data_IF_307289710618
#
_entry.id   IF_307289710618
#
_cell.length_a   1.000
_cell.length_b   1.000
_cell.length_c   1.000
_cell.angle_alpha   90.00
_cell.angle_beta   90.00
_cell.angle_gamma   90.00
#
_symmetry.space_group_name_H-M   'P 1'
#
loop_
_entity.id
_entity.type
_entity.pdbx_description
1 polymer ?
#
# COMPACT_ATOMS: atom_id res chain seq x y z
N UNK A 1 39.06 -32.04 -15.16
CA UNK A 1 38.41 -30.36 -15.75
C UNK A 1 37.17 -30.10 -14.85
N UNK A 2 37.41 -28.77 -14.38
CA UNK A 2 36.51 -28.41 -13.67
C UNK A 2 35.56 -27.76 -14.90
N UNK A 3 33.49 -28.42 -15.25
CA UNK A 3 33.45 -27.84 -16.68
C UNK A 3 33.15 -26.26 -16.08
N UNK A 4 32.75 -25.65 -17.49
CA UNK A 4 32.55 -23.84 -17.69
C UNK A 4 31.69 -23.67 -16.79
N UNK A 5 30.72 -24.22 -16.28
CA UNK A 5 29.75 -23.92 -15.61
C UNK A 5 30.08 -23.95 -13.86
N UNK A 6 31.08 -24.82 -13.77
CA UNK A 6 31.35 -24.86 -12.17
C UNK A 6 32.17 -23.76 -12.20
N UNK A 7 33.37 -22.90 -13.02
CA UNK A 7 34.12 -21.93 -13.39
C UNK A 7 33.15 -20.45 -12.92
N UNK A 8 32.15 -20.92 -13.78
CA UNK A 8 31.29 -19.65 -13.53
C UNK A 8 30.15 -19.26 -12.35
N UNK A 9 30.20 -20.51 -11.95
CA UNK A 9 29.03 -20.41 -10.52
C UNK A 9 30.64 -20.19 -9.55
N UNK A 10 32.06 -20.43 -9.54
CA UNK A 10 32.32 -20.27 -8.56
C UNK A 10 33.08 -18.76 -8.62
N UNK A 11 32.74 -18.04 -9.73
CA UNK A 11 33.44 -16.60 -10.03
C UNK A 11 32.06 -15.67 -9.79
N UNK A 12 30.69 -16.60 -9.55
CA UNK A 12 29.29 -15.40 -9.44
C UNK A 12 29.19 -15.27 -8.08
N UNK A 13 29.43 -16.68 -6.90
CA UNK A 13 29.00 -16.68 -5.85
C UNK A 13 29.10 -15.40 -5.03
N UNK A 14 30.59 -15.27 -4.70
CA UNK A 14 30.61 -14.46 -3.74
C UNK A 14 29.80 -12.34 -4.39
N UNK A 15 29.50 -12.50 -5.46
CA UNK A 15 28.61 -11.41 -5.95
C UNK A 15 27.49 -11.47 -5.21
N UNK A 16 26.31 -12.96 -5.71
CA UNK A 16 25.49 -12.81 -5.01
C UNK A 16 25.53 -13.12 -3.64
N UNK A 17 26.31 -13.43 -3.06
CA UNK A 17 26.50 -13.62 -1.75
C UNK A 17 26.61 -12.13 -1.29
N UNK A 18 27.07 -11.07 -1.37
CA UNK A 18 26.99 -9.97 -1.41
C UNK A 18 25.81 -8.59 -1.54
N UNK A 19 25.49 -9.09 -2.76
CA UNK A 19 23.88 -8.61 -2.74
C UNK A 19 23.12 -9.15 -1.61
N UNK A 20 23.02 -10.61 -1.45
CA UNK A 20 22.24 -10.79 -0.49
C UNK A 20 22.72 -10.07 1.01
N UNK A 21 23.59 -10.27 1.17
CA UNK A 21 24.26 -9.80 2.68
C UNK A 21 23.83 -8.24 2.56
N UNK A 22 23.91 -7.57 1.30
CA UNK A 22 23.25 -5.91 1.21
C UNK A 22 21.72 -5.96 1.75
N UNK A 23 20.90 -7.18 1.36
CA UNK A 23 19.14 -7.27 1.85
C UNK A 23 19.07 -7.11 2.67
N UNK A 24 20.31 -8.41 3.72
CA UNK A 24 19.83 -8.38 5.01
C UNK A 24 20.30 -7.27 5.60
N UNK A 25 21.56 -6.57 5.86
CA UNK A 25 21.94 -5.53 6.19
C UNK A 25 20.73 -4.63 6.13
N UNK A 26 20.35 -4.25 5.30
CA UNK A 26 18.60 -3.53 4.97
C UNK A 26 18.14 -3.46 6.07
N UNK A 27 17.66 -4.87 5.53
CA UNK A 27 16.26 -5.27 6.69
C UNK A 27 16.59 -5.11 7.85
N UNK A 28 17.64 -5.73 8.13
CA UNK A 28 18.11 -5.49 10.01
C UNK A 28 18.19 -4.11 10.17
N UNK A 29 18.82 -3.38 9.90
CA UNK A 29 18.86 -1.77 9.58
C UNK A 29 17.57 -0.78 10.03
N UNK A 30 16.48 -1.37 8.95
CA UNK A 30 15.15 -0.72 8.73
C UNK A 30 14.55 -1.32 9.91
N UNK A 31 14.79 -2.96 10.78
CA UNK A 31 14.06 -3.50 11.44
C UNK A 31 14.62 -2.65 13.02
N UNK A 32 15.88 -2.03 12.91
CA UNK A 32 16.22 -1.91 14.26
C UNK A 32 16.05 -0.55 14.06
N UNK A 33 15.81 0.18 13.26
CA UNK A 33 15.58 2.11 13.54
C UNK A 33 13.99 2.18 13.49
N UNK A 34 13.23 1.39 13.20
CA UNK A 34 11.93 1.27 13.38
C UNK A 34 11.23 0.62 14.74
N UNK A 35 11.65 -0.02 15.21
CA UNK A 35 11.40 -0.90 16.09
C UNK A 35 9.97 -1.63 15.82
N UNK A 36 9.86 -1.68 14.86
CA UNK A 36 8.64 -2.39 14.04
C UNK A 36 9.24 -3.63 13.55
N UNK A 37 8.66 -4.78 15.07
CA UNK A 37 8.37 -6.08 15.11
C UNK A 37 7.05 -5.90 15.19
N UNK A 38 6.53 -6.66 13.89
CA UNK A 38 5.49 -7.29 14.22
C UNK A 38 5.84 -9.18 12.89
N UNK A 39 6.39 -8.56 11.71
CA UNK A 39 6.71 -10.12 11.15
C UNK A 39 7.99 -9.72 10.36
N UNK A 40 8.66 -10.91 9.68
CA UNK A 40 9.68 -10.49 8.81
C UNK A 40 9.21 -10.19 7.17
N UNK A 41 9.94 -10.09 6.33
CA UNK A 41 9.17 -9.97 4.68
C UNK A 41 8.54 -11.00 4.37
N UNK A 42 7.61 -10.66 3.87
CA UNK A 42 6.91 -11.35 3.06
C UNK A 42 7.70 -12.30 2.25
N UNK A 43 7.62 -13.48 2.33
CA UNK A 43 8.72 -14.83 1.35
C UNK A 43 8.77 -14.12 -0.29
N UNK A 44 7.72 -13.97 -0.49
CA UNK A 44 7.40 -13.56 -2.04
C UNK A 44 8.42 -12.19 -2.58
N UNK A 45 8.72 -11.11 -1.42
CA UNK A 45 9.28 -10.18 -1.62
C UNK A 45 10.69 -10.65 -1.67
N UNK A 46 11.50 -11.95 -0.57
CA UNK A 46 12.86 -12.09 -0.82
C UNK A 46 13.46 -13.42 -1.65
N UNK A 47 12.17 -13.85 -2.65
CA UNK A 47 11.89 -14.30 -3.56
C UNK A 47 12.41 -13.64 -4.85
N UNK A 48 11.85 -12.86 -4.91
CA UNK A 48 11.08 -11.59 -5.98
C UNK A 48 13.08 -10.92 -6.11
N UNK A 49 13.40 -10.14 -4.80
CA UNK A 49 15.14 -9.81 -4.15
C UNK A 49 16.21 -10.76 -4.69
N UNK A 50 16.28 -12.06 -4.58
CA UNK A 50 16.85 -12.94 -4.46
C UNK A 50 17.35 -13.22 -6.64
N UNK A 51 16.03 -13.63 -7.04
CA UNK A 51 15.82 -13.42 -8.58
C UNK A 51 16.89 -12.53 -9.08
N UNK A 52 15.89 -11.37 -8.66
CA UNK A 52 16.32 -10.44 -9.63
C UNK A 52 18.48 -9.80 -8.73
N UNK A 53 18.69 -9.93 -8.05
CA UNK A 53 20.32 -10.11 -7.78
C UNK A 53 20.73 -10.95 -8.72
N UNK A 54 20.03 -11.97 -9.43
CA UNK A 54 20.45 -13.43 -9.52
C UNK A 54 20.75 -12.63 -11.17
N UNK A 55 19.70 -12.49 -11.47
CA UNK A 55 19.09 -12.07 -13.25
C UNK A 55 20.41 -10.73 -13.50
N UNK A 56 20.91 -9.68 -12.27
CA UNK A 56 21.65 -8.85 -13.03
C UNK A 56 23.13 -9.32 -12.53
N UNK A 57 23.29 -9.99 -11.63
CA UNK A 57 24.38 -11.04 -11.76
C UNK A 57 24.92 -11.57 -13.20
N UNK A 58 23.94 -12.25 -13.47
CA UNK A 58 24.33 -13.27 -14.73
C UNK A 58 24.19 -11.95 -16.15
N UNK A 59 24.04 -10.97 -15.80
CA UNK A 59 23.74 -9.99 -17.12
C UNK A 59 25.20 -9.53 -16.91
N UNK A 60 25.37 -8.84 -15.91
CA UNK A 60 26.82 -8.13 -15.17
C UNK A 60 28.16 -9.07 -15.75
N UNK A 61 28.33 -10.14 -15.49
CA UNK A 61 28.92 -11.30 -16.15
C UNK A 61 28.59 -11.31 -17.66
N UNK A 62 27.95 -11.62 -18.52
CA UNK A 62 27.59 -11.80 -19.65
C UNK A 62 28.48 -10.40 -20.39
N UNK A 63 28.03 -9.04 -19.84
CA UNK A 63 28.23 -7.92 -20.71
C UNK A 63 30.19 -7.35 -19.97
N UNK A 64 30.73 -8.05 -19.02
CA UNK A 64 31.84 -7.95 -18.66
C UNK A 64 32.78 -9.23 -19.46
N UNK A 65 31.73 -10.23 -20.47
CA UNK A 65 32.79 -10.60 -21.12
C UNK A 65 32.89 -10.52 -22.47
N UNK A 66 31.48 -9.18 -22.78
CA UNK A 66 31.56 -8.60 -24.25
C UNK A 66 32.56 -7.19 -24.18
N UNK A 67 32.47 -6.58 -23.36
CA UNK A 67 33.01 -5.43 -22.90
C UNK A 67 34.22 -4.94 -22.52
N UNK A 68 35.24 -4.18 -22.61
CA UNK A 68 36.56 -3.49 -21.89
C UNK A 68 36.23 -3.74 -20.29
N UNK A 69 37.13 -3.61 -19.77
CA UNK A 69 37.04 -3.98 -18.31
C UNK A 69 36.73 -2.70 -17.71
N UNK A 70 37.58 -1.73 -18.26
CA UNK A 70 37.39 -0.30 -17.84
C UNK A 70 36.05 0.08 -17.81
N UNK A 71 35.28 -0.50 -19.22
CA UNK A 71 33.64 0.52 -19.65
C UNK A 71 32.65 -0.35 -19.00
N UNK A 72 32.88 -2.10 -18.64
CA UNK A 72 31.65 -2.78 -18.65
C UNK A 72 31.31 -2.20 -17.10
N UNK A 73 31.84 -2.06 -16.05
CA UNK A 73 31.31 -1.42 -14.98
C UNK A 73 30.81 -0.41 -14.75
N UNK A 74 31.54 1.23 -14.93
CA UNK A 74 30.28 2.17 -15.09
C UNK A 74 29.23 2.44 -16.25
N UNK A 75 29.20 1.38 -16.99
CA UNK A 75 27.95 0.98 -18.10
C UNK A 75 26.76 0.51 -17.20
N UNK A 76 27.46 -0.91 -16.96
CA UNK A 76 26.29 -1.55 -16.35
C UNK A 76 25.51 -0.48 -14.61
N UNK A 77 26.55 0.03 -14.25
CA UNK A 77 26.13 1.04 -12.94
C UNK A 77 24.91 2.13 -13.87
N UNK A 78 25.36 2.46 -14.59
CA UNK A 78 24.54 3.47 -15.00
C UNK A 78 23.43 3.29 -15.94
N UNK A 79 23.27 1.94 -16.11
CA UNK A 79 22.23 1.07 -17.03
C UNK A 79 20.93 0.80 -16.13
N UNK A 80 21.95 0.19 -15.12
CA UNK A 80 21.19 -0.47 -13.52
C UNK A 80 20.19 0.95 -12.79
N UNK A 81 21.19 1.85 -12.64
CA UNK A 81 20.51 2.94 -12.50
C UNK A 81 19.35 3.44 -13.31
N UNK A 82 19.34 3.76 -14.35
CA UNK A 82 18.33 4.22 -14.87
C UNK A 82 17.18 3.50 -15.69
N UNK A 83 17.66 1.96 -15.38
CA UNK A 83 16.39 1.39 -15.70
C UNK A 83 15.63 0.77 -14.20
N UNK A 84 16.51 0.73 -12.37
CA UNK A 84 15.33 0.74 -11.26
C UNK A 84 15.45 1.69 -10.49
N UNK A 85 16.39 2.62 -10.68
CA UNK A 85 16.35 3.67 -9.32
C UNK A 85 15.43 5.44 -10.28
N UNK A 86 15.59 5.98 -11.32
CA UNK A 86 15.00 6.37 -11.95
C UNK A 86 13.46 6.15 -12.27
N UNK A 87 13.06 5.16 -12.46
CA UNK A 87 11.48 4.90 -12.46
C UNK A 87 10.80 5.65 -11.58
N UNK A 88 11.16 5.22 -10.13
CA UNK A 88 10.79 5.78 -9.32
C UNK A 88 10.44 7.17 -8.63
N UNK A 89 11.33 7.76 -9.55
CA UNK A 89 11.21 9.55 -9.84
C UNK A 89 9.95 10.01 -10.85
N UNK A 90 9.63 9.02 -11.48
CA UNK A 90 8.26 9.41 -12.73
C UNK A 90 7.20 9.27 -11.59
N UNK A 91 6.74 10.61 -12.15
CA UNK A 91 5.52 11.24 -11.25
C UNK A 91 3.73 10.42 -12.04
N UNK A 92 4.33 10.25 -13.63
CA UNK A 92 3.30 10.12 -14.71
C UNK A 92 4.05 9.52 -15.79
N UNK A 93 4.01 8.08 -16.36
CA UNK A 93 2.77 7.66 -15.86
C UNK A 93 3.73 6.77 -14.13
N UNK A 94 2.67 6.63 -13.31
CA UNK A 94 3.32 5.79 -11.97
C UNK A 94 3.43 4.64 -12.15
N UNK A 95 2.79 3.89 -13.10
CA UNK A 95 2.84 2.52 -13.07
C UNK A 95 4.15 1.82 -13.56
N UNK A 96 5.51 2.66 -14.05
CA UNK A 96 6.75 2.63 -14.57
C UNK A 96 7.53 2.09 -13.39
N UNK A 97 7.05 2.74 -11.88
CA UNK A 97 7.99 2.05 -11.10
C UNK A 97 7.83 0.54 -11.03
N UNK A 98 6.44 0.19 -10.80
CA UNK A 98 6.29 -1.38 -10.62
C UNK A 98 6.59 -2.47 -11.52
N UNK A 99 7.73 -1.97 -12.43
CA UNK A 99 8.56 -2.71 -13.37
C UNK A 99 9.77 -3.09 -12.87
N UNK A 100 10.42 -2.00 -11.73
CA UNK A 100 11.19 -2.13 -11.27
C UNK A 100 11.22 -2.82 -9.87
N UNK A 101 10.42 -3.51 -9.73
CA UNK A 101 10.27 -3.87 -7.99
C UNK A 101 10.55 -3.09 -6.78
N UNK A 102 10.07 -1.97 -7.54
CA UNK A 102 9.24 -1.20 -6.17
C UNK A 102 8.09 -1.19 -5.90
N UNK A 103 7.96 -1.30 -3.88
CA UNK A 103 7.11 -1.63 -3.19
C UNK A 103 7.02 -0.40 -2.19
N UNK A 104 6.06 0.31 -2.63
CA UNK A 104 6.31 1.56 -1.95
C UNK A 104 4.24 1.90 -1.48
N UNK A 105 3.50 0.50 -1.74
CA UNK A 105 2.50 0.22 -1.14
C UNK A 105 2.18 0.07 0.08
N UNK A 106 1.00 0.84 0.99
CA UNK A 106 0.67 0.46 2.16
C UNK A 106 1.00 -0.67 3.12
N UNK A 107 2.10 -1.38 2.49
CA UNK A 107 2.17 -3.01 2.95
C UNK A 107 2.64 -2.61 4.62
N UNK A 108 2.92 -1.70 5.04
CA UNK A 108 3.25 -1.36 6.72
C UNK A 108 1.88 -1.34 7.29
N UNK A 109 0.45 -1.49 6.55
CA UNK A 109 -0.46 -1.77 6.99
C UNK A 109 -0.70 -3.46 7.20
N UNK A 110 -1.19 -3.93 8.27
CA UNK A 110 -1.08 -5.17 9.04
C UNK A 110 -2.51 -5.61 8.99
N UNK A 111 -3.67 -4.81 7.61
CA UNK A 111 -4.40 -5.49 7.13
C UNK A 111 -4.69 -5.45 6.07
N UNK A 112 -3.44 -5.35 4.93
CA UNK A 112 -3.08 -5.86 3.68
C UNK A 112 -1.96 -6.45 3.65
N UNK A 113 -2.16 -7.41 2.44
CA UNK A 113 -1.02 -8.21 1.98
C UNK A 113 -0.83 -7.56 0.68
N UNK A 114 0.35 -8.68 0.39
CA UNK A 114 1.58 -8.41 -0.68
C UNK A 114 0.35 -8.35 -2.31
N UNK A 115 0.45 -7.28 -3.58
CA UNK A 115 -0.44 -8.16 -4.38
C UNK A 115 0.48 -8.73 -5.15
N UNK A 116 0.46 -10.13 -5.83
CA UNK A 116 1.42 -10.79 -5.89
C UNK A 116 1.84 -10.56 -7.54
N UNK A 117 1.18 -9.68 -7.94
CA UNK A 117 1.20 -9.29 -9.62
C UNK A 117 2.57 -7.98 -9.34
N UNK A 118 2.46 -7.05 -8.39
CA UNK A 118 3.79 -6.73 -8.16
C UNK A 118 4.93 -7.14 -7.64
N UNK A 119 4.53 -8.43 -7.39
CA UNK A 119 6.33 -9.53 -7.05
C UNK A 119 6.28 -9.71 -8.63
N UNK A 120 5.55 -10.18 -9.59
CA UNK A 120 5.76 -10.93 -10.78
C UNK A 120 6.47 -10.55 -11.95
N UNK A 121 5.38 -8.73 -11.79
CA UNK A 121 6.10 -7.95 -13.04
C UNK A 121 7.65 -7.74 -13.26
N UNK A 122 8.02 -7.33 -11.95
CA UNK A 122 9.24 -7.57 -12.06
C UNK A 122 10.39 -8.63 -12.81
N UNK A 123 10.02 -10.06 -12.66
CA UNK A 123 10.63 -11.14 -12.65
C UNK A 123 10.86 -11.28 -14.04
N UNK A 124 9.28 -11.18 -14.66
CA UNK A 124 9.00 -11.63 -16.05
C UNK A 124 9.73 -10.83 -16.70
N UNK A 125 10.05 -8.87 -16.54
CA UNK A 125 10.72 -8.12 -17.06
C UNK A 125 12.06 -8.75 -16.94
N UNK A 126 12.73 -9.32 -16.07
CA UNK A 126 14.07 -9.13 -16.02
C UNK A 126 14.29 -10.52 -16.39
N UNK A 127 13.69 -11.31 -16.97
CA UNK A 127 12.91 -12.84 -17.39
C UNK A 127 14.00 -12.39 -18.82
N UNK A 128 12.75 -11.23 -19.39
CA UNK A 128 13.04 -10.97 -20.58
C UNK A 128 13.97 -10.64 -21.27
N UNK A 129 14.66 -9.61 -20.13
CA UNK A 129 15.93 -9.20 -20.52
C UNK A 129 17.14 -9.98 -20.79
N UNK A 130 17.11 -11.35 -19.55
CA UNK A 130 18.10 -12.30 -19.74
C UNK A 130 17.92 -13.11 -20.49
N UNK A 131 16.77 -13.78 -21.10
CA UNK A 131 16.41 -14.50 -21.90
C UNK A 131 17.15 -13.71 -23.59
N UNK A 132 16.83 -12.56 -23.89
CA UNK A 132 17.16 -11.53 -24.59
C UNK A 132 18.43 -11.34 -25.33
N UNK A 133 19.30 -11.36 -23.91
CA UNK A 133 21.02 -11.54 -24.30
C UNK A 133 21.55 -13.11 -24.05
N UNK A 134 20.33 -13.65 -23.05
CA UNK A 134 21.42 -15.36 -23.65
C UNK A 134 21.24 -16.24 -24.97
N UNK A 135 19.88 -15.71 -25.35
CA UNK A 135 19.36 -16.41 -26.94
C UNK A 135 20.34 -15.74 -27.79
N UNK A 136 20.54 -14.30 -27.79
CA UNK A 136 21.18 -13.59 -29.15
C UNK A 136 22.82 -13.83 -28.64
N UNK A 137 23.14 -14.00 -27.42
CA UNK A 137 24.38 -14.97 -27.32
C UNK A 137 24.96 -15.82 -27.81
N UNK A 138 23.59 -17.12 -27.69
CA UNK A 138 23.74 -18.46 -28.61
C UNK A 138 23.49 -18.41 -30.32
N UNK A 139 22.32 -17.61 -30.61
CA UNK A 139 22.48 -17.30 -31.75
C UNK A 139 24.03 -16.41 -32.51
N UNK A 140 24.45 -15.80 -31.81
CA UNK A 140 25.90 -15.28 -32.27
C UNK A 140 26.81 -16.50 -32.25
N UNK A 141 26.75 -17.37 -31.51
CA UNK A 141 27.42 -18.61 -31.98
C UNK A 141 27.60 -19.57 -33.18
N UNK A 142 26.25 -19.22 -34.10
CA UNK A 142 25.98 -19.88 -35.11
C UNK A 142 26.99 -20.23 -36.12
N UNK A 143 27.33 -20.95 -36.76
CA UNK A 143 28.24 -21.07 -37.74
C UNK A 143 27.27 -21.21 -39.13
N UNK A 144 26.71 -19.86 -39.39
CA UNK A 144 26.09 -18.57 -40.32
C UNK A 144 26.66 -17.50 -40.98
N UNK A 145 26.43 -17.19 -42.09
CA UNK A 145 26.94 -16.10 -42.59
C UNK A 145 26.71 -14.47 -41.84
N UNK A 146 27.53 -13.75 -41.73
CA UNK A 146 27.81 -12.91 -39.97
C UNK A 146 26.49 -12.04 -40.49
N UNK A 147 26.24 -11.55 -41.34
CA UNK A 147 24.78 -11.30 -41.49
C UNK A 147 23.48 -11.75 -41.11
N UNK A 148 23.42 -13.10 -41.36
CA UNK A 148 22.57 -13.94 -41.46
C UNK A 148 22.45 -13.87 -39.32
N UNK A 149 23.40 -14.54 -38.80
CA UNK A 149 23.52 -14.14 -37.19
C UNK A 149 23.27 -13.07 -36.64
N UNK A 150 23.63 -11.98 -37.05
CA UNK A 150 23.65 -10.83 -36.42
C UNK A 150 21.92 -10.14 -36.43
N UNK A 151 21.04 -10.44 -37.87
CA UNK A 151 19.78 -10.44 -38.36
C UNK A 151 18.82 -10.91 -37.61
N UNK A 152 19.16 -12.29 -37.04
CA UNK A 152 18.63 -13.38 -36.91
C UNK A 152 18.60 -12.96 -34.74
N UNK A 153 20.03 -12.76 -34.72
CA UNK A 153 20.45 -12.46 -32.80
C UNK A 153 19.44 -11.10 -32.46
N UNK A 154 19.76 -10.17 -33.99
CA UNK A 154 18.85 -8.96 -33.48
C UNK A 154 17.50 -9.27 -33.18
N UNK A 155 16.68 -9.77 -34.40
CA UNK A 155 15.21 -9.67 -33.95
C UNK A 155 14.85 -11.02 -32.87
N UNK A 156 15.86 -12.12 -32.54
CA UNK A 156 15.51 -12.58 -31.28
C UNK A 156 15.34 -11.55 -29.92
N UNK A 157 16.50 -10.75 -30.03
CA UNK A 157 16.54 -9.80 -29.00
C UNK A 157 15.18 -8.94 -28.70
N UNK A 158 14.73 -8.44 -29.87
CA UNK A 158 13.45 -7.65 -29.97
C UNK A 158 12.40 -8.27 -29.84
N UNK A 159 12.23 -9.61 -30.31
CA UNK A 159 11.17 -10.86 -30.08
C UNK A 159 11.24 -10.67 -28.64
N UNK A 160 11.88 -11.21 -27.73
CA UNK A 160 12.21 -11.57 -26.68
C UNK A 160 11.79 -10.74 -25.68
N UNK A 161 12.62 -9.31 -25.82
CA UNK A 161 12.31 -7.83 -25.28
C UNK A 161 10.99 -7.67 -25.13
N UNK A 162 10.06 -7.48 -26.64
CA UNK A 162 8.99 -6.89 -26.83
C UNK A 162 8.17 -7.94 -26.00
N UNK A 163 7.76 -9.13 -26.21
CA UNK A 163 7.06 -10.13 -25.66
C UNK A 163 7.13 -10.06 -24.32
N UNK A 164 8.32 -10.06 -23.35
CA UNK A 164 8.60 -10.14 -21.89
C UNK A 164 7.82 -8.68 -21.28
N UNK A 165 8.35 -7.41 -21.99
CA UNK A 165 7.82 -6.28 -21.76
C UNK A 165 6.55 -6.13 -21.97
N UNK A 166 5.92 -6.36 -22.72
CA UNK A 166 4.01 -6.64 -23.05
C UNK A 166 3.59 -7.60 -21.53
N UNK A 167 4.33 -8.55 -21.69
CA UNK A 167 3.99 -9.10 -20.54
C UNK A 167 3.50 -8.76 -19.06
N UNK A 168 4.51 -7.89 -18.82
CA UNK A 168 5.24 -7.46 -17.36
C UNK A 168 3.88 -5.82 -17.49
N UNK A 169 4.37 -5.35 -18.54
CA UNK A 169 3.20 -4.10 -18.42
C UNK A 169 1.61 -3.91 -18.55
N UNK A 170 0.89 -5.25 -19.05
CA UNK A 170 -0.53 -5.33 -19.53
C UNK A 170 -0.84 -5.22 -18.21
N UNK A 171 -0.63 -6.37 -16.71
CA UNK A 171 -1.41 -6.13 -15.44
C UNK A 171 -1.40 -4.48 -14.99
N UNK A 172 -0.01 -3.91 -15.27
CA UNK A 172 0.03 -3.22 -13.91
C UNK A 172 -0.43 -1.40 -15.14
N UNK A 173 -0.03 -1.53 -16.57
CA UNK A 173 -0.93 -0.06 -17.21
C UNK A 173 -1.71 0.59 -16.70
N UNK A 174 -2.80 0.14 -16.35
CA UNK A 174 -4.18 0.46 -15.72
C UNK A 174 -3.68 1.36 -14.30
N UNK A 175 -2.91 1.28 -13.40
CA UNK A 175 -2.53 1.40 -12.05
C UNK A 175 -2.03 2.92 -12.45
N UNK A 176 -2.86 3.79 -11.02
CA UNK A 176 -2.67 4.94 -11.35
C UNK A 176 -1.80 5.35 -9.64
N UNK A 177 -0.66 4.80 -9.73
CA UNK A 177 -0.73 4.83 -8.15
C UNK A 177 0.39 3.45 -7.44
N UNK A 178 0.56 3.19 -6.02
CA UNK A 178 1.47 2.18 -5.71
C UNK A 178 0.39 0.78 -6.30
N UNK A 179 0.74 -0.23 -5.80
CA UNK A 179 0.00 -1.39 -6.28
C UNK A 179 -1.42 -1.49 -5.40
N UNK A 180 -2.17 -1.68 -6.17
CA UNK A 180 -3.63 -1.97 -5.50
C UNK A 180 -3.79 -2.70 -4.41
N UNK A 181 -3.84 -2.04 -3.30
CA UNK A 181 -3.86 -2.72 -2.21
C UNK A 181 -5.10 -4.17 -2.33
N UNK A 182 -3.97 -5.91 -1.28
CA UNK A 182 -5.30 -6.68 -1.22
C UNK A 182 -5.60 -6.73 0.07
N UNK A 183 -6.77 -6.80 0.21
CA UNK A 183 -7.27 -7.55 2.05
C UNK A 183 -6.46 -8.59 2.09
N UNK A 184 -6.59 -8.65 3.38
CA UNK A 184 -5.39 -9.98 4.44
C UNK A 184 -6.70 -10.95 4.22
N UNK A 185 -6.44 -12.66 4.31
CA UNK A 185 -7.08 -13.43 3.83
C UNK A 185 -6.86 -14.51 5.22
N UNK A 186 -6.04 -14.22 6.07
CA UNK A 186 -5.74 -14.71 7.24
C UNK A 186 -7.33 -14.50 8.22
N UNK A 187 -7.11 -15.99 8.89
CA UNK A 187 -8.54 -15.88 10.01
C UNK A 187 -7.88 -14.55 10.73
N UNK A 188 -9.00 -13.69 11.34
CA UNK A 188 -8.68 -12.83 12.22
C UNK A 188 -8.74 -13.41 13.43
N UNK A 189 -8.15 -13.02 14.85
CA UNK A 189 -8.56 -13.29 16.24
C UNK A 189 -9.82 -12.02 16.93
N UNK A 190 -10.78 -12.79 17.17
CA UNK A 190 -11.83 -12.15 17.60
C UNK A 190 -12.29 -12.19 18.90
N UNK A 191 -12.95 -11.25 19.73
CA UNK A 191 -13.27 -11.80 21.09
C UNK A 191 -14.90 -12.31 20.84
N UNK A 192 -15.62 -13.07 21.69
CA UNK A 192 -16.63 -13.65 22.22
C UNK A 192 -17.51 -12.28 22.84
N UNK A 193 -18.69 -12.06 21.97
CA UNK A 193 -19.71 -10.69 22.61
C UNK A 193 -19.67 -10.24 21.49
N UNK A 194 -20.88 -9.13 21.60
CA UNK A 194 -21.98 -8.36 20.34
C UNK A 194 -22.15 -6.87 20.89
N UNK A 195 -21.40 -6.12 19.70
CA UNK A 195 -20.41 -6.53 18.77
C UNK A 195 -18.75 -7.61 18.64
N UNK A 196 -19.14 -8.61 18.10
CA UNK A 196 -17.83 -9.35 18.23
C UNK A 196 -16.85 -7.91 17.91
N UNK A 197 -15.46 -8.40 18.12
CA UNK A 197 -13.86 -7.40 17.63
C UNK A 197 -13.36 -8.39 17.04
N UNK A 198 -12.91 -8.01 16.39
CA UNK A 198 -12.32 -8.99 15.14
C UNK A 198 -10.74 -7.96 14.74
N UNK A 199 -9.58 -9.25 14.89
CA UNK A 199 -8.52 -7.82 14.59
C UNK A 199 -7.50 -9.13 14.29
N UNK A 200 -6.22 -8.27 13.39
CA UNK A 200 -5.31 -9.43 13.19
C UNK A 200 -4.75 -9.97 14.28
N UNK A 201 -3.91 -11.22 13.96
CA UNK A 201 -3.00 -11.60 15.17
C UNK A 201 -2.31 -11.34 15.59
N UNK A 202 -1.42 -10.24 15.10
CA UNK A 202 -0.23 -8.66 15.62
C UNK A 202 -1.23 -8.26 16.31
N UNK A 203 -2.30 -7.45 16.22
CA UNK A 203 -3.14 -6.78 17.01
C UNK A 203 -4.09 -7.30 18.05
N UNK A 204 -3.92 -8.32 18.54
CA UNK A 204 -4.82 -9.42 19.20
C UNK A 204 -4.52 -9.00 20.95
N UNK A 205 -3.61 -8.03 21.23
CA UNK A 205 -3.28 -7.41 22.12
C UNK A 205 -3.95 -6.44 22.63
N UNK A 206 -4.49 -5.65 21.53
CA UNK A 206 -5.41 -4.61 21.63
C UNK A 206 -6.98 -5.16 21.87
N UNK A 207 -7.77 -6.44 21.96
CA UNK A 207 -8.69 -6.86 21.85
C UNK A 207 -8.93 -6.49 23.20
N UNK A 208 -8.48 -6.44 24.38
CA UNK A 208 -8.94 -6.58 26.00
C UNK A 208 -9.75 -4.67 25.83
N UNK A 209 -8.71 -3.87 25.41
CA UNK A 209 -8.89 -2.53 25.72
C UNK A 209 -9.97 -1.72 24.34
N UNK A 210 -9.85 -2.80 23.43
CA UNK A 210 -11.13 -2.37 22.36
C UNK A 210 -12.26 -2.76 22.84
N UNK A 211 -12.35 -4.08 23.55
CA UNK A 211 -13.84 -4.67 24.01
C UNK A 211 -14.23 -3.44 25.54
N UNK A 212 -13.12 -3.10 26.32
CA UNK A 212 -13.86 -1.99 27.17
C UNK A 212 -14.29 -0.70 26.65
N UNK A 213 -13.59 0.04 25.35
CA UNK A 213 -13.77 1.01 24.71
C UNK A 213 -15.12 0.70 24.09
N UNK A 214 -15.42 -0.18 23.72
CA UNK A 214 -16.64 -0.39 22.34
C UNK A 214 -17.57 -0.52 23.61
N UNK A 215 -17.98 -1.34 25.03
CA UNK A 215 -18.97 -1.25 25.75
C UNK A 215 -18.95 -0.08 25.91
N UNK A 216 -18.23 0.99 26.08
CA UNK A 216 -18.39 2.39 26.44
C UNK A 216 -19.23 3.06 25.15
N UNK A 217 -18.87 3.16 24.21
CA UNK A 217 -18.59 4.02 23.13
C UNK A 217 -20.15 3.27 21.97
N UNK A 218 -20.04 1.95 21.90
CA UNK A 218 -21.48 1.81 21.05
C UNK A 218 -22.44 2.13 21.45
N UNK A 219 -22.78 0.99 22.43
CA UNK A 219 -24.37 2.29 23.18
C UNK A 219 -24.67 3.57 23.16
N UNK A 220 -23.71 4.16 23.18
CA UNK A 220 -23.98 5.94 23.19
C UNK A 220 -24.54 5.93 21.73
N UNK A 221 -23.78 5.84 20.58
CA UNK A 221 -24.00 5.75 19.23
C UNK A 221 -25.59 5.31 18.86
N UNK A 222 -25.62 4.18 19.42
CA UNK A 222 -26.81 3.68 19.12
C UNK A 222 -28.10 4.06 19.68
N UNK A 223 -28.00 4.87 20.69
CA UNK A 223 -28.95 5.99 21.38
C UNK A 223 -28.73 7.20 20.82
N UNK A 224 -27.67 7.24 19.98
CA UNK A 224 -27.58 8.40 18.99
C UNK A 224 -28.77 8.43 17.80
N UNK A 225 -29.01 6.64 17.68
CA UNK A 225 -29.99 6.21 16.66
C UNK A 225 -29.12 5.82 15.05
N UNK A 226 -28.06 5.24 15.86
CA UNK A 226 -27.33 4.06 14.88
C UNK A 226 -27.58 2.94 15.06
N UNK A 227 -27.71 1.84 13.77
CA UNK A 227 -27.77 0.91 13.61
C UNK A 227 -26.82 0.27 14.50
N UNK A 228 -27.18 -0.70 15.50
CA UNK A 228 -25.95 -1.39 16.34
C UNK A 228 -25.24 -2.52 15.29
N UNK A 229 -23.64 -2.73 15.79
CA UNK A 229 -22.94 -3.16 14.83
C UNK A 229 -23.24 -4.67 15.35
N UNK A 230 -22.91 -5.92 14.20
CA UNK A 230 -23.03 -7.64 14.49
C UNK A 230 -21.44 -7.72 14.84
N UNK A 231 -20.48 -6.70 14.35
CA UNK A 231 -18.72 -6.43 14.39
C UNK A 231 -18.66 -5.65 14.05
N UNK A 232 -17.08 -5.54 15.24
CA UNK A 232 -16.26 -4.27 14.87
C UNK A 232 -14.72 -4.74 14.42
N UNK A 233 -14.04 -4.69 13.19
CA UNK A 233 -13.46 -5.41 11.86
C UNK A 233 -12.04 -4.59 12.07
N UNK A 234 -11.62 -4.94 12.58
CA UNK A 234 -9.41 -4.32 12.08
C UNK A 234 -9.42 -4.61 10.78
N UNK A 235 -9.77 -3.92 9.35
CA UNK A 235 -9.74 -4.67 7.92
C UNK A 235 -9.60 -3.79 7.13
N UNK A 236 -8.56 -3.64 5.80
CA UNK A 236 -8.44 -3.06 5.36
C UNK A 236 -9.24 -2.16 4.38
N UNK A 237 -9.37 -1.15 3.58
CA UNK A 237 -10.37 -0.60 2.83
C UNK A 237 -10.78 -1.07 1.88
N UNK A 238 -9.95 -2.23 1.49
CA UNK A 238 -9.58 -3.27 0.45
C UNK A 238 -10.61 -4.49 0.40
N UNK A 239 -10.81 -4.94 1.95
CA UNK A 239 -11.59 -6.07 2.45
C UNK A 239 -13.19 -5.48 2.04
N UNK A 240 -14.18 -6.33 1.47
CA UNK A 240 -15.27 -6.36 1.12
C UNK A 240 -16.24 -6.68 3.11
N UNK A 241 -17.36 -5.71 3.59
CA UNK A 241 -17.53 -5.81 4.91
C UNK A 241 -19.02 -5.84 4.43
N UNK A 242 -19.51 -6.52 5.31
CA UNK A 242 -20.72 -6.20 5.80
C UNK A 242 -21.52 -4.83 6.18
N UNK A 243 -22.81 -4.71 5.87
CA UNK A 243 -23.41 -3.43 6.04
C UNK A 243 -23.54 -3.29 7.56
N UNK A 244 -23.26 -4.61 8.51
CA UNK A 244 -23.40 -4.30 10.10
C UNK A 244 -21.80 -4.59 10.46
N UNK A 245 -20.95 -4.56 9.74
CA UNK A 245 -19.59 -4.33 10.12
C UNK A 245 -18.71 -3.12 10.25
N UNK A 246 -18.54 -2.26 11.82
CA UNK A 246 -17.61 -1.29 11.81
C UNK A 246 -16.56 -1.37 11.16
N UNK A 247 -15.71 -0.51 10.39
CA UNK A 247 -14.61 -0.57 10.28
C UNK A 247 -13.50 0.15 11.12
N UNK A 248 -12.70 -0.55 12.21
CA UNK A 248 -11.92 -0.17 12.84
C UNK A 248 -10.86 0.30 12.18
N UNK A 249 -9.95 1.20 12.87
CA UNK A 249 -8.39 1.91 12.09
C UNK A 249 -7.53 1.86 13.80
N UNK A 250 -6.49 0.94 13.99
CA UNK A 250 -5.75 0.90 14.68
C UNK A 250 -4.53 1.20 14.04
N UNK A 251 -3.36 1.71 15.34
CA UNK A 251 -2.14 1.77 15.23
C UNK A 251 -1.39 1.36 16.20
N UNK A 252 0.09 1.68 16.39
CA UNK A 252 0.77 0.90 17.64
C UNK A 252 1.21 2.00 18.36
N UNK A 253 1.15 1.00 20.19
CA UNK A 253 0.48 2.21 20.96
C UNK A 253 -0.68 3.20 21.21
N UNK A 254 -1.88 2.82 20.57
CA UNK A 254 -2.87 3.40 20.26
C UNK A 254 -3.41 4.01 22.08
N UNK A 255 -3.20 4.88 22.72
CA UNK A 255 -4.39 5.55 24.06
C UNK A 255 -5.98 5.01 24.04
N UNK A 256 -6.15 5.14 25.15
CA UNK A 256 -7.30 5.13 25.73
C UNK A 256 -8.33 6.20 24.71
N UNK A 257 -7.73 7.81 24.61
CA UNK A 257 -8.88 8.62 23.74
C UNK A 257 -8.71 8.67 22.30
N UNK A 258 -7.78 7.47 22.12
CA UNK A 258 -7.28 7.36 20.41
C UNK A 258 -8.25 6.10 19.75
N UNK A 259 -8.71 5.02 21.27
CA UNK A 259 -9.43 4.06 20.94
C UNK A 259 -10.99 4.39 20.42
N UNK A 260 -11.25 4.97 21.74
CA UNK A 260 -12.66 5.80 21.78
C UNK A 260 -12.96 6.77 20.31
N UNK A 261 -12.31 7.28 19.90
CA UNK A 261 -12.08 8.03 18.89
C UNK A 261 -12.10 7.05 17.39
N UNK A 262 -11.44 6.24 17.58
CA UNK A 262 -11.53 4.86 16.23
C UNK A 262 -13.06 4.44 16.33
N UNK A 263 -12.90 3.75 17.70
CA UNK A 263 -14.62 2.94 17.65
C UNK A 263 -15.98 4.18 17.46
N UNK A 264 -15.49 5.73 17.40
CA UNK A 264 -16.57 6.67 17.30
C UNK A 264 -16.69 6.63 15.79
N UNK A 265 -15.43 7.09 15.51
CA UNK A 265 -15.49 6.71 13.90
C UNK A 265 -15.81 5.72 12.73
N UNK A 266 -15.67 4.87 13.45
CA UNK A 266 -15.65 3.46 12.63
C UNK A 266 -17.30 3.46 12.13
N UNK A 267 -18.11 3.96 12.84
CA UNK A 267 -19.31 4.04 12.69
C UNK A 267 -19.90 4.88 11.54
N UNK A 268 -18.59 5.79 10.80
CA UNK A 268 -19.57 6.20 9.40
C UNK A 268 -19.27 5.30 8.42
N UNK A 269 -19.75 4.69 7.76
CA UNK A 269 -19.68 4.31 6.61
C UNK A 269 -18.94 4.93 5.34
N UNK A 270 -18.21 3.52 4.99
CA UNK A 270 -17.38 3.81 3.83
C UNK A 270 -17.64 5.04 2.76
N UNK A 271 -16.83 6.22 2.62
CA UNK A 271 -16.87 7.19 1.70
C UNK A 271 -16.09 7.19 0.56
N UNK A 272 -16.46 6.82 -0.92
CA UNK A 272 -15.25 6.66 -1.84
C UNK A 272 -14.48 7.50 -2.05
N UNK A 273 -13.29 7.61 -2.86
CA UNK A 273 -12.39 8.69 -3.58
C UNK A 273 -13.25 8.95 -4.84
N UNK A 274 -13.58 10.47 -4.50
CA UNK A 274 -13.71 11.53 -5.16
C UNK A 274 -13.14 11.95 -6.12
N UNK A 275 -13.40 12.65 -7.23
CA UNK A 275 -12.63 13.10 -8.45
C UNK A 275 -12.16 14.16 -7.58
N UNK A 276 -11.01 14.77 -7.70
CA UNK A 276 -10.50 15.92 -7.42
C UNK A 276 -10.82 17.36 -8.05
N UNK A 277 -11.31 16.97 -8.97
CA UNK A 277 -11.28 17.95 -9.96
C UNK A 277 -12.67 18.67 -9.92
N UNK A 278 -13.45 17.67 -9.25
CA UNK A 278 -15.08 18.52 -9.11
C UNK A 278 -15.09 19.25 -8.30
N UNK A 279 -16.38 20.17 -7.99
CA UNK A 279 -16.90 20.92 -7.18
C UNK A 279 -17.29 20.17 -5.94
N UNK A 280 -17.11 18.71 -5.81
CA UNK A 280 -18.03 17.41 -5.28
C UNK A 280 -17.23 17.90 -3.54
N UNK A 281 -16.21 18.47 -3.52
CA UNK A 281 -15.34 18.32 -2.34
C UNK A 281 -16.12 19.41 -1.38
N UNK A 282 -17.01 19.88 -1.69
CA UNK A 282 -17.87 20.98 -0.58
C UNK A 282 -18.29 20.30 0.63
N UNK A 283 -17.55 19.18 1.22
CA UNK A 283 -18.62 18.64 2.40
C UNK A 283 -17.04 17.83 2.61
N UNK A 284 -17.04 18.28 4.05
CA UNK A 284 -15.62 17.09 5.16
C UNK A 284 -16.76 16.27 5.86
N UNK A 285 -15.89 14.88 5.67
CA UNK A 285 -15.66 13.82 6.24
C UNK A 285 -15.42 14.12 7.98
N UNK A 286 -14.60 14.63 8.21
CA UNK A 286 -14.00 14.86 9.43
C UNK A 286 -15.09 15.64 10.54
N UNK A 287 -16.06 16.70 9.85
CA UNK A 287 -16.68 16.76 11.10
C UNK A 287 -17.87 15.86 10.89
N UNK A 288 -18.36 14.45 10.23
CA UNK A 288 -19.00 13.47 10.29
C UNK A 288 -18.72 12.89 11.67
N UNK A 289 -17.58 12.63 11.00
CA UNK A 289 -16.15 11.74 12.37
C UNK A 289 -16.54 12.33 14.00
N UNK A 290 -16.08 13.89 13.53
CA UNK A 290 -16.32 14.40 14.76
C UNK A 290 -17.74 14.62 15.85
N UNK A 291 -18.44 14.46 14.73
CA UNK A 291 -20.07 14.68 15.57
C UNK A 291 -20.35 13.17 15.81
N UNK A 292 -20.07 11.79 15.28
CA UNK A 292 -19.73 10.96 16.53
C UNK A 292 -19.06 10.73 16.99
N UNK A 293 -17.78 10.98 17.28
CA UNK A 293 -16.97 11.44 18.57
C UNK A 293 -17.56 12.29 19.79
N UNK A 294 -18.33 13.03 19.44
CA UNK A 294 -19.29 13.99 20.95
C UNK A 294 -20.40 12.78 20.65
N UNK A 295 -20.89 12.40 20.16
CA UNK A 295 -22.22 11.45 20.50
C UNK A 295 -21.74 9.57 21.22
N UNK A 296 -20.61 9.84 20.99
CA UNK A 296 -19.94 8.61 21.85
C UNK A 296 -19.47 9.10 23.46
N UNK A 297 -19.70 10.59 23.33
CA UNK A 297 -19.50 11.06 24.81
C UNK A 297 -18.23 11.64 25.30
N UNK A 298 -17.36 11.84 24.09
CA UNK A 298 -16.20 12.43 23.51
C UNK A 298 -16.22 14.27 23.66
N UNK A 299 -15.14 14.81 24.93
CA UNK A 299 -14.93 15.92 25.12
C UNK A 299 -14.28 16.77 23.95
N UNK A 300 -14.15 17.88 23.48
CA UNK A 300 -13.67 18.72 22.03
C UNK A 300 -12.37 18.80 22.40
N UNK A 301 -11.54 19.02 23.40
CA UNK A 301 -9.90 18.31 24.01
C UNK A 301 -9.63 16.98 23.45
N UNK A 302 -10.36 15.86 23.80
CA UNK A 302 -10.04 14.93 23.68
C UNK A 302 -10.58 14.63 22.21
N UNK A 303 -11.29 15.14 21.38
CA UNK A 303 -11.11 15.38 19.56
C UNK A 303 -10.45 15.98 19.17
N UNK A 304 -9.38 16.87 19.74
CA UNK A 304 -8.54 17.50 19.30
C UNK A 304 -7.18 17.05 19.41
N UNK A 305 -6.87 16.01 20.37
CA UNK A 305 -5.68 15.39 21.15
C UNK A 305 -5.53 14.14 20.20
N UNK A 306 -6.61 13.92 19.95
CA UNK A 306 -6.63 11.95 19.34
C UNK A 306 -5.90 11.91 18.19
N UNK A 307 -5.17 10.91 17.40
CA UNK A 307 -4.94 10.87 16.39
C UNK A 307 -5.29 9.85 15.13
N UNK A 308 -6.30 9.02 15.58
CA UNK A 308 -7.00 8.00 15.46
C UNK A 308 -7.44 8.84 14.05
N UNK A 309 -8.36 9.42 14.02
CA UNK A 309 -8.96 10.31 12.69
C UNK A 309 -8.45 11.69 12.69
N UNK A 310 -7.65 12.25 11.97
CA UNK A 310 -6.81 13.45 11.15
C UNK A 310 -8.27 14.66 10.52
N UNK A 311 -8.83 14.14 10.55
CA UNK A 311 -9.91 15.21 9.39
C UNK A 311 -10.55 15.53 10.98
N UNK A 312 -11.02 14.65 11.66
CA UNK A 312 -11.92 15.46 13.00
C UNK A 312 -11.21 16.18 14.10
N UNK A 313 -10.16 16.39 13.42
CA UNK A 313 -9.26 17.02 15.07
C UNK A 313 -9.23 18.13 14.13
N UNK A 314 -9.56 19.09 13.12
CA UNK A 314 -9.63 20.53 12.71
C UNK A 314 -10.49 21.16 13.18
N UNK A 315 -9.54 22.44 14.03
CA UNK A 315 -10.59 23.64 15.00
C UNK A 315 -11.72 23.58 14.39
N UNK A 316 -11.66 24.13 13.07
CA UNK A 316 -12.82 24.65 12.50
C UNK A 316 -14.15 24.41 12.18
N UNK A 317 -14.07 22.78 12.57
CA UNK A 317 -15.31 22.11 12.13
C UNK A 317 -16.47 21.82 13.18
N UNK A 318 -15.63 22.37 14.77
CA UNK A 318 -16.48 22.08 16.08
C UNK A 318 -17.37 23.09 15.99
N UNK A 319 -17.69 24.12 15.53
CA UNK A 319 -18.25 25.29 15.36
C UNK A 319 -19.67 24.53 14.59
N UNK A 320 -19.66 24.00 13.48
CA UNK A 320 -20.62 22.77 12.55
C UNK A 320 -21.17 21.99 13.83
N UNK A 321 -20.17 21.55 14.31
CA UNK A 321 -20.58 19.98 15.17
C UNK A 321 -21.09 20.29 16.18
N UNK A 322 -20.79 21.38 16.91
CA UNK A 322 -21.59 22.40 18.25
C UNK A 322 -23.28 22.76 18.21
N UNK A 323 -23.06 23.23 16.93
CA UNK A 323 -24.91 23.98 15.88
C UNK A 323 -25.08 22.52 15.60
N UNK A 324 -25.36 21.56 15.19
CA UNK A 324 -26.02 20.59 15.08
C UNK A 324 -26.08 19.49 16.15
N UNK A 325 -25.30 19.55 16.78
CA UNK A 325 -25.31 19.22 18.30
C UNK A 325 -26.37 19.48 19.17
N UNK A 326 -27.26 20.69 18.72
CA UNK A 326 -28.26 21.71 19.92
C UNK A 326 -29.49 20.93 18.80
N UNK A 327 -29.67 20.64 17.58
CA UNK A 327 -30.88 20.09 17.32
C UNK A 327 -31.36 19.30 18.01
N UNK A 328 -33.07 18.73 17.62
CA UNK A 328 -33.27 17.39 17.96
C UNK A 328 -32.68 16.31 17.74
N UNK A 329 -32.73 15.01 18.16
CA UNK A 329 -31.51 13.77 18.01
C UNK A 329 -32.35 13.36 16.79
N UNK A 330 -33.19 13.45 16.10
CA UNK A 330 -34.24 12.88 15.10
C UNK A 330 -33.57 13.87 13.77
N UNK A 331 -33.39 15.25 14.20
CA UNK A 331 -32.74 15.86 13.30
C UNK A 331 -31.72 15.85 13.10
N UNK A 332 -30.34 15.39 14.09
CA UNK A 332 -29.00 15.41 14.12
C UNK A 332 -28.72 14.22 13.45
N UNK A 333 -29.60 12.85 13.59
CA UNK A 333 -29.62 11.49 12.62
C UNK A 333 -29.85 11.82 11.13
N UNK A 334 -31.05 12.91 10.81
CA UNK A 334 -30.97 13.11 9.91
C UNK A 334 -30.33 13.53 8.86
N UNK A 335 -29.87 14.95 9.43
CA UNK A 335 -28.70 15.62 9.01
C UNK A 335 -27.30 14.48 8.53
N UNK A 336 -26.99 13.75 9.95
CA UNK A 336 -25.88 12.40 9.86
C UNK A 336 -25.98 11.67 8.43
N UNK A 337 -26.93 11.19 8.06
CA UNK A 337 -27.50 10.25 7.11
C UNK A 337 -27.67 10.73 5.64
N UNK A 338 -28.13 11.93 5.58
CA UNK A 338 -28.61 12.80 4.77
C UNK A 338 -26.65 12.84 3.83
N UNK A 339 -25.71 13.82 4.90
CA UNK A 339 -24.45 13.90 4.44
C UNK A 339 -23.88 13.20 3.85
N UNK A 340 -23.82 11.57 4.82
CA UNK A 340 -23.40 10.53 3.94
C UNK A 340 -23.61 10.08 3.32
N UNK A 341 -24.99 10.21 2.73
CA UNK A 341 -25.26 9.62 1.55
C UNK A 341 -24.70 10.73 0.44
N UNK A 342 -24.97 11.53 0.41
CA UNK A 342 -24.10 12.57 -0.25
C UNK A 342 -22.79 12.87 -0.53
N UNK A 343 -22.29 12.38 0.57
CA UNK A 343 -20.44 11.93 0.43
C UNK A 343 -19.91 10.67 -0.78
N UNK A 344 -20.85 9.57 0.24
CA UNK A 344 -20.84 8.58 -1.00
C UNK A 344 -21.22 8.45 -2.28
N UNK A 345 -21.96 9.63 -2.66
CA UNK A 345 -22.49 9.65 -4.05
C UNK A 345 -21.54 10.56 -4.88
N UNK A 346 -20.82 11.30 -3.75
CA UNK A 346 -20.01 12.04 -4.91
C UNK A 346 -20.54 13.10 -5.38
N UNK A 347 -21.42 13.63 -4.33
CA UNK A 347 -22.26 15.17 -4.00
C UNK A 347 -22.06 16.17 -3.16
N UNK A 348 -21.92 17.34 -3.34
CA UNK A 348 -21.56 18.19 -2.67
C UNK A 348 -22.42 18.44 -1.21
N UNK A 349 -21.56 18.13 -0.10
CA UNK A 349 -22.09 18.66 1.40
C UNK A 349 -22.15 19.50 2.31
N UNK A 350 -22.65 20.98 1.80
CA UNK A 350 -21.74 22.18 2.10
C UNK A 350 -22.01 22.11 3.79
N UNK A 351 -23.06 21.60 4.16
CA UNK A 351 -23.64 22.01 5.71
C UNK A 351 -22.72 21.51 6.70
N UNK A 352 -21.70 20.31 5.94
CA UNK A 352 -20.60 20.00 6.77
C UNK A 352 -19.17 20.75 6.86
N UNK A 353 -18.92 22.07 5.83
CA UNK A 353 -18.34 22.51 5.81
C UNK A 353 -17.88 23.49 6.95
N UNK A 354 -16.48 23.80 7.50
CA UNK A 354 -16.49 25.16 8.56
C UNK A 354 -16.68 26.34 7.75
N UNK A 355 -17.71 27.08 8.33
CA UNK A 355 -17.85 28.96 7.54
C UNK A 355 -16.94 29.68 7.89
N UNK A 356 -15.83 29.20 6.78
CA UNK A 356 -14.97 30.41 5.96
C UNK A 356 -15.25 31.73 7.06
N UNK A 357 -15.03 31.87 7.83
CA UNK A 357 -14.71 33.41 8.16
C UNK A 357 -13.60 34.15 7.21
N UNK A 358 -14.04 34.88 5.99
CA UNK A 358 -13.44 35.83 5.13
C UNK A 358 -12.91 36.35 6.54
N UNK A 359 -11.25 36.56 7.01
CA UNK A 359 -10.32 37.51 6.79
C UNK A 359 -10.41 38.63 5.88
N UNK A 360 -10.96 39.90 6.28
CA UNK A 360 -10.95 40.66 5.60
C UNK A 360 -9.68 41.36 5.26
N UNK A 361 -9.19 41.61 4.04
CA UNK A 361 -8.04 42.16 3.40
C UNK A 361 -8.48 43.48 3.42
#
# INVERSE_FOLDING_TARGET
MRGRYAIAISALWPVVLLGVAAVVVCLVTVRLATGAAFDWPHPGVLAMAGYLITVHTVLGYGLGMLLPRVLAAPLLLVVDYLCLVMPVTIVDPMWLRELTGWLDAPYGDITTTMNPVALVVPMVLATGILAAVLISAEIARWRRPRVVRVGAAATAFLVCLSVFTVSAVLPVRDWNGDPPPRARTDSPVCTDGSPRICVPVEAADSLEPLAAAAKEVVPRLVDAGLEPPEELAFVSEAADIDTRTWRLFLYRDMGDVDMKASIAASALPPIPPCPETSDVRSGHAGTLAAWLMVKAGMGVDEIQSQSSQKLATDPQIMPVVDRETKLSPERQLSWFTRNVTLLQQCRPAPETMPTFVKTGA
#
